data_IF_821775970353
#
_entry.id   IF_821775970353
#
_cell.length_a   1.000
_cell.length_b   1.000
_cell.length_c   1.000
_cell.angle_alpha   90.00
_cell.angle_beta   90.00
_cell.angle_gamma   90.00
#
_symmetry.space_group_name_H-M   'P 1'
#
loop_
_entity.id
_entity.type
_entity.pdbx_description
1 polymer ?
#
# COMPACT_ATOMS: atom_id res chain seq x y z
N UNK A 1 60.97 -152.21 -141.90
CA UNK A 1 59.86 -152.07 -142.87
C UNK A 1 58.64 -152.28 -141.74
N UNK A 2 57.69 -151.25 -141.82
CA UNK A 2 56.07 -151.15 -141.69
C UNK A 2 55.53 -151.44 -140.06
N UNK A 3 55.99 -150.87 -139.61
CA UNK A 3 55.25 -151.01 -137.66
C UNK A 3 55.76 -150.41 -136.75
N UNK A 4 56.34 -149.01 -137.03
CA UNK A 4 56.97 -147.87 -136.32
C UNK A 4 56.30 -146.76 -136.12
N UNK A 5 55.49 -145.91 -137.51
CA UNK A 5 54.68 -145.00 -137.62
C UNK A 5 53.82 -144.59 -137.47
N UNK A 6 52.56 -145.84 -137.01
CA UNK A 6 51.28 -145.99 -136.55
C UNK A 6 51.55 -146.01 -134.82
N UNK A 7 52.36 -145.81 -134.11
CA UNK A 7 52.48 -146.29 -132.67
C UNK A 7 52.28 -144.84 -132.30
N UNK A 8 53.12 -144.04 -132.49
CA UNK A 8 53.15 -142.96 -131.95
C UNK A 8 52.51 -141.69 -132.73
N UNK A 9 51.22 -141.76 -133.35
CA UNK A 9 50.38 -140.87 -133.95
C UNK A 9 48.57 -140.95 -132.78
N UNK A 10 48.84 -141.96 -132.43
CA UNK A 10 47.64 -142.29 -131.01
C UNK A 10 48.19 -142.22 -130.03
N UNK A 11 49.13 -141.83 -129.51
CA UNK A 11 50.20 -141.36 -128.33
C UNK A 11 50.00 -139.74 -127.79
N UNK A 12 49.94 -138.87 -129.07
CA UNK A 12 49.33 -137.54 -129.10
C UNK A 12 48.19 -137.04 -128.77
N UNK A 13 47.11 -137.65 -129.10
CA UNK A 13 46.01 -137.23 -128.52
C UNK A 13 45.34 -137.23 -127.25
N UNK A 14 45.81 -138.26 -126.74
CA UNK A 14 45.30 -138.76 -125.19
C UNK A 14 45.95 -137.86 -124.23
N UNK A 15 47.24 -137.11 -124.57
CA UNK A 15 47.97 -136.30 -123.40
C UNK A 15 47.59 -134.78 -123.34
N UNK A 16 47.03 -134.45 -124.35
CA UNK A 16 46.14 -133.15 -124.62
C UNK A 16 44.74 -132.77 -124.07
N UNK A 17 44.20 -134.09 -124.28
CA UNK A 17 42.81 -134.17 -123.86
C UNK A 17 42.82 -134.23 -122.30
N UNK A 18 43.72 -135.09 -121.30
CA UNK A 18 43.98 -135.53 -120.04
C UNK A 18 44.82 -134.01 -119.65
N UNK A 19 45.67 -133.20 -120.24
CA UNK A 19 46.38 -131.79 -119.48
C UNK A 19 45.03 -130.72 -119.32
N UNK A 20 44.01 -130.51 -120.42
CA UNK A 20 42.90 -129.76 -120.28
C UNK A 20 41.90 -130.14 -119.22
N UNK A 21 41.63 -131.05 -118.97
CA UNK A 21 41.04 -131.46 -117.93
C UNK A 21 41.35 -131.38 -116.60
N UNK A 22 42.49 -131.40 -115.90
CA UNK A 22 43.46 -131.08 -115.12
C UNK A 22 43.70 -129.38 -114.46
N UNK A 23 43.58 -128.75 -116.02
CA UNK A 23 43.83 -126.98 -115.80
C UNK A 23 42.17 -126.90 -115.31
N UNK A 24 41.13 -127.30 -115.98
CA UNK A 24 39.77 -126.84 -115.85
C UNK A 24 39.55 -127.40 -113.97
N UNK A 25 40.02 -128.68 -113.78
CA UNK A 25 39.84 -129.07 -112.45
C UNK A 25 40.82 -128.45 -111.31
N UNK A 26 41.67 -127.49 -111.56
CA UNK A 26 42.54 -126.89 -110.82
C UNK A 26 41.93 -124.83 -110.69
N UNK A 27 41.37 -124.63 -112.10
CA UNK A 27 40.18 -123.32 -112.08
C UNK A 27 38.91 -123.93 -111.39
N UNK A 28 38.30 -124.80 -111.36
CA UNK A 28 37.32 -125.14 -110.75
C UNK A 28 37.43 -124.98 -108.74
N UNK A 29 38.69 -125.42 -108.65
CA UNK A 29 38.99 -125.58 -107.19
C UNK A 29 39.46 -124.19 -107.04
N UNK A 30 40.09 -123.47 -107.65
CA UNK A 30 40.72 -122.09 -107.02
C UNK A 30 39.57 -121.19 -107.24
N UNK A 31 38.30 -121.24 -107.78
CA UNK A 31 37.41 -120.60 -108.29
C UNK A 31 36.59 -120.84 -106.70
N UNK A 32 36.03 -121.89 -106.28
CA UNK A 32 35.96 -122.57 -104.83
C UNK A 32 36.50 -122.08 -103.94
N UNK A 33 37.87 -121.87 -104.23
CA UNK A 33 38.53 -121.53 -102.71
C UNK A 33 38.31 -120.13 -102.40
N UNK A 34 38.40 -119.14 -103.97
CA UNK A 34 37.83 -117.71 -103.55
C UNK A 34 36.53 -117.63 -103.22
N UNK A 35 35.44 -118.41 -103.78
CA UNK A 35 34.26 -118.27 -103.08
C UNK A 35 34.00 -118.66 -101.95
N UNK A 36 35.00 -119.24 -101.16
CA UNK A 36 34.86 -119.92 -99.57
C UNK A 36 35.25 -118.81 -98.80
N UNK A 37 36.62 -118.01 -99.50
CA UNK A 37 37.69 -117.12 -98.73
C UNK A 37 36.33 -115.74 -98.71
N UNK A 38 35.84 -115.23 -100.34
CA UNK A 38 34.75 -114.70 -99.81
C UNK A 38 33.43 -114.18 -99.08
N UNK A 39 33.14 -115.89 -98.65
CA UNK A 39 31.66 -116.00 -97.81
C UNK A 39 32.15 -115.82 -96.51
N UNK A 40 33.34 -116.47 -96.07
CA UNK A 40 34.15 -116.28 -94.77
C UNK A 40 34.57 -114.57 -94.45
N UNK A 41 35.07 -113.96 -95.59
CA UNK A 41 35.10 -112.26 -94.96
C UNK A 41 33.94 -111.77 -95.31
N UNK A 42 33.05 -111.87 -96.02
CA UNK A 42 31.51 -111.54 -95.63
C UNK A 42 31.01 -111.73 -94.35
N UNK A 43 31.17 -113.00 -94.34
CA UNK A 43 30.59 -113.60 -92.29
C UNK A 43 30.94 -112.74 -91.92
N UNK A 44 32.59 -112.49 -91.70
CA UNK A 44 33.59 -112.17 -90.58
C UNK A 44 33.21 -110.25 -90.65
N UNK A 45 32.51 -109.85 -92.22
CA UNK A 45 32.54 -108.38 -91.83
C UNK A 45 31.21 -107.76 -91.25
N UNK A 46 30.37 -108.69 -91.40
CA UNK A 46 28.19 -108.82 -91.22
C UNK A 46 28.89 -109.02 -89.27
N UNK A 47 29.73 -110.02 -88.75
CA UNK A 47 30.30 -110.48 -86.94
C UNK A 47 30.48 -109.53 -86.73
N UNK A 48 31.66 -108.07 -87.28
CA UNK A 48 32.24 -106.98 -86.87
C UNK A 48 31.33 -106.07 -86.79
N UNK A 49 30.28 -105.70 -87.91
CA UNK A 49 29.26 -104.71 -88.33
C UNK A 49 28.44 -104.69 -87.12
N UNK A 50 27.94 -106.08 -86.68
CA UNK A 50 26.86 -106.57 -85.76
C UNK A 50 27.24 -106.08 -84.29
N UNK A 51 28.23 -105.92 -84.30
CA UNK A 51 29.30 -105.95 -82.65
C UNK A 51 29.57 -104.48 -82.48
N UNK A 52 29.91 -103.84 -83.87
CA UNK A 52 30.11 -102.41 -83.92
C UNK A 52 28.78 -102.05 -83.59
N UNK A 53 27.76 -102.32 -84.57
CA UNK A 53 26.08 -101.68 -83.80
C UNK A 53 25.70 -102.06 -82.48
N UNK A 54 25.72 -103.16 -81.93
CA UNK A 54 25.71 -103.46 -80.40
C UNK A 54 26.40 -102.40 -79.75
N UNK A 55 27.87 -102.02 -79.60
CA UNK A 55 28.39 -101.07 -79.27
C UNK A 55 28.28 -100.13 -79.31
N UNK A 56 27.68 -99.79 -80.35
CA UNK A 56 26.74 -97.93 -80.60
C UNK A 56 25.50 -98.21 -80.03
N UNK A 57 24.87 -99.22 -79.85
CA UNK A 57 23.73 -99.40 -79.18
C UNK A 57 23.74 -99.05 -77.77
N UNK A 58 24.36 -99.64 -77.29
CA UNK A 58 25.06 -100.11 -75.60
C UNK A 58 25.54 -98.48 -75.22
N UNK A 59 26.06 -98.18 -75.98
CA UNK A 59 27.28 -96.56 -75.90
C UNK A 59 25.83 -95.50 -75.89
N UNK A 60 24.74 -95.58 -76.92
CA UNK A 60 23.73 -94.80 -76.92
C UNK A 60 22.81 -94.53 -75.38
N UNK A 61 22.62 -96.11 -75.37
CA UNK A 61 21.99 -96.53 -74.11
C UNK A 61 22.77 -95.39 -72.69
N UNK A 62 23.82 -95.98 -72.61
CA UNK A 62 24.58 -95.45 -71.26
C UNK A 62 24.38 -93.97 -71.16
N UNK A 63 24.51 -93.66 -72.53
CA UNK A 63 24.25 -91.73 -72.78
C UNK A 63 22.98 -91.35 -72.24
N UNK A 64 21.75 -92.16 -72.83
CA UNK A 64 20.55 -91.89 -72.49
C UNK A 64 20.48 -91.62 -70.78
N UNK A 65 20.92 -93.01 -70.26
CA UNK A 65 20.70 -92.72 -68.67
C UNK A 65 21.06 -91.88 -67.78
N UNK A 66 22.47 -91.54 -68.57
CA UNK A 66 23.15 -90.39 -67.44
C UNK A 66 22.38 -88.95 -67.82
N UNK A 67 21.98 -88.52 -69.01
CA UNK A 67 21.45 -87.82 -69.18
C UNK A 67 20.07 -87.94 -68.44
N UNK A 68 19.15 -88.84 -68.55
CA UNK A 68 17.89 -88.62 -67.73
C UNK A 68 18.17 -88.75 -65.99
N UNK A 69 19.30 -89.37 -65.67
CA UNK A 69 19.62 -89.27 -64.39
C UNK A 69 20.16 -87.90 -64.22
N UNK A 70 21.31 -87.40 -64.71
CA UNK A 70 20.93 -85.66 -64.67
C UNK A 70 19.87 -84.80 -64.61
N UNK A 71 19.37 -84.89 -65.65
CA UNK A 71 17.78 -84.34 -65.22
C UNK A 71 16.94 -84.57 -64.62
N UNK A 72 16.82 -85.97 -64.05
CA UNK A 72 16.20 -85.98 -62.68
C UNK A 72 16.68 -85.42 -61.71
N UNK A 73 18.46 -85.50 -61.55
CA UNK A 73 18.53 -85.20 -60.22
C UNK A 73 18.86 -83.71 -60.29
N UNK A 74 18.69 -82.97 -60.98
CA UNK A 74 18.43 -81.28 -61.69
C UNK A 74 17.06 -81.01 -61.04
N UNK A 75 16.62 -81.70 -61.51
CA UNK A 75 14.74 -81.60 -61.05
C UNK A 75 14.37 -81.12 -59.50
N UNK A 76 14.73 -82.67 -59.01
CA UNK A 76 15.28 -83.49 -57.72
C UNK A 76 15.68 -82.05 -56.58
N UNK A 77 17.20 -81.26 -57.03
CA UNK A 77 17.46 -80.36 -56.69
C UNK A 77 16.54 -79.38 -56.30
N UNK A 78 16.04 -78.85 -57.59
CA UNK A 78 14.89 -77.51 -57.83
C UNK A 78 13.83 -77.69 -57.07
N UNK A 79 13.23 -79.17 -57.11
CA UNK A 79 12.08 -79.21 -56.38
C UNK A 79 12.33 -78.76 -54.66
N UNK A 80 13.60 -79.68 -53.88
CA UNK A 80 14.05 -79.18 -53.32
C UNK A 80 14.35 -77.64 -52.91
N UNK A 81 15.19 -77.16 -53.35
CA UNK A 81 15.21 -75.50 -53.48
C UNK A 81 14.02 -75.01 -53.25
N UNK A 82 12.91 -75.57 -54.32
CA UNK A 82 12.17 -74.76 -53.93
C UNK A 82 10.62 -75.14 -53.03
N UNK A 83 10.31 -76.60 -52.32
CA UNK A 83 10.32 -76.34 -51.09
C UNK A 83 11.05 -75.61 -49.96
N UNK A 84 12.29 -75.37 -49.88
CA UNK A 84 13.24 -74.77 -48.99
C UNK A 84 12.61 -73.49 -49.32
N UNK A 85 12.57 -72.59 -50.45
CA UNK A 85 12.29 -71.33 -50.88
C UNK A 85 10.38 -70.93 -50.05
N UNK A 86 9.73 -72.23 -50.16
CA UNK A 86 8.67 -72.14 -49.62
C UNK A 86 8.31 -71.69 -48.29
N UNK A 87 8.89 -72.98 -47.54
CA UNK A 87 8.81 -73.36 -46.07
C UNK A 87 9.63 -71.52 -45.65
N UNK A 88 11.02 -71.03 -46.25
CA UNK A 88 11.32 -69.90 -45.92
C UNK A 88 10.43 -68.77 -46.05
N UNK A 89 10.16 -68.81 -46.86
CA UNK A 89 8.99 -67.68 -46.86
C UNK A 89 7.65 -67.59 -46.11
N UNK A 90 7.50 -68.73 -45.90
CA UNK A 90 6.19 -68.95 -45.14
C UNK A 90 6.31 -68.90 -43.44
N UNK A 91 7.51 -68.66 -42.91
CA UNK A 91 8.29 -68.95 -41.87
C UNK A 91 8.53 -67.16 -41.48
N UNK A 92 8.91 -66.71 -42.34
CA UNK A 92 9.45 -65.04 -42.61
C UNK A 92 8.04 -64.25 -42.49
N UNK A 93 6.76 -65.27 -43.27
CA UNK A 93 5.23 -64.13 -43.28
C UNK A 93 4.88 -64.68 -41.53
N UNK A 94 4.98 -65.80 -41.41
CA UNK A 94 4.53 -66.22 -39.70
C UNK A 94 5.33 -65.24 -38.44
N UNK A 95 6.27 -65.01 -38.94
CA UNK A 95 7.48 -64.47 -38.35
C UNK A 95 6.90 -62.76 -38.00
N UNK A 96 6.84 -62.28 -39.33
CA UNK A 96 6.52 -60.69 -39.83
C UNK A 96 5.05 -60.60 -39.08
N UNK A 97 3.96 -61.61 -38.94
CA UNK A 97 2.73 -61.12 -38.83
C UNK A 97 3.35 -61.15 -37.07
N UNK A 98 3.75 -62.18 -36.47
CA UNK A 98 3.71 -62.31 -35.25
C UNK A 98 4.30 -60.84 -34.96
N UNK A 99 5.42 -60.43 -35.10
CA UNK A 99 6.25 -58.95 -35.14
C UNK A 99 5.36 -58.12 -35.28
N UNK A 100 4.42 -57.66 -35.80
CA UNK A 100 3.36 -56.72 -36.25
C UNK A 100 2.21 -56.86 -35.07
N UNK A 101 1.90 -57.82 -34.21
CA UNK A 101 0.53 -58.67 -33.79
C UNK A 101 1.35 -57.65 -32.38
N UNK A 102 2.24 -58.63 -31.84
CA UNK A 102 3.24 -57.73 -30.97
C UNK A 102 3.62 -56.61 -30.62
N UNK A 103 4.14 -56.04 -31.53
CA UNK A 103 3.83 -54.59 -31.79
C UNK A 103 2.75 -53.57 -31.64
N UNK A 104 1.95 -54.29 -32.31
CA UNK A 104 0.75 -53.62 -31.69
C UNK A 104 -0.15 -53.84 -30.53
N UNK A 105 0.10 -55.20 -30.19
CA UNK A 105 -0.58 -55.14 -28.71
C UNK A 105 0.23 -54.37 -27.79
N UNK A 106 1.85 -54.22 -27.44
CA UNK A 106 2.68 -53.96 -26.88
C UNK A 106 2.10 -51.78 -26.98
N UNK A 107 1.54 -51.26 -28.63
CA UNK A 107 1.18 -49.98 -28.51
C UNK A 107 -0.26 -49.89 -27.67
N UNK A 108 -0.98 -51.31 -28.04
CA UNK A 108 -2.34 -50.79 -27.62
C UNK A 108 -2.33 -50.75 -26.19
N UNK A 109 -1.63 -51.77 -25.22
CA UNK A 109 -1.38 -51.73 -23.80
C UNK A 109 -0.58 -50.59 -23.26
N UNK A 110 0.60 -50.25 -23.81
CA UNK A 110 0.70 -48.94 -23.22
C UNK A 110 0.42 -47.45 -23.38
N UNK A 111 -0.72 -47.63 -24.63
CA UNK A 111 -2.02 -46.52 -24.60
C UNK A 111 -2.06 -46.39 -23.73
N UNK A 112 -3.06 -47.66 -23.25
CA UNK A 112 -4.08 -47.83 -22.17
C UNK A 112 -3.63 -47.52 -20.53
N UNK A 113 -2.19 -47.87 -20.21
CA UNK A 113 -1.96 -47.64 -19.17
C UNK A 113 -1.55 -46.13 -19.02
N UNK A 114 -1.15 -45.40 -19.99
CA UNK A 114 -0.82 -43.95 -20.25
C UNK A 114 -2.25 -43.10 -19.88
N UNK A 115 -3.40 -44.14 -20.43
CA UNK A 115 -4.77 -43.15 -20.34
C UNK A 115 -5.25 -43.41 -18.76
N UNK A 116 -4.87 -44.53 -18.22
CA UNK A 116 -5.05 -44.65 -17.14
C UNK A 116 -4.42 -43.91 -16.05
N UNK A 117 -3.21 -43.19 -16.20
CA UNK A 117 -2.14 -42.78 -15.38
C UNK A 117 -2.73 -41.27 -15.42
N UNK A 118 -3.26 -41.12 -16.62
CA UNK A 118 -3.91 -39.46 -17.06
C UNK A 118 -4.91 -39.00 -16.29
N UNK A 119 -6.28 -40.61 -16.13
CA UNK A 119 -7.00 -40.02 -15.75
C UNK A 119 -6.61 -39.96 -13.85
N UNK A 120 -6.03 -40.60 -13.61
CA UNK A 120 -5.62 -40.93 -12.26
C UNK A 120 -4.41 -39.61 -11.42
N UNK A 121 -4.12 -39.64 -12.82
CA UNK A 121 -3.80 -37.53 -12.51
C UNK A 121 -4.22 -36.53 -12.36
N UNK A 122 -5.46 -36.74 -13.22
CA UNK A 122 -6.63 -35.62 -13.52
C UNK A 122 -7.20 -35.57 -11.81
N UNK A 123 -7.36 -37.16 -11.53
CA UNK A 123 -8.45 -37.03 -10.04
C UNK A 123 -7.11 -36.44 -8.93
N UNK A 124 -6.09 -36.89 -8.62
CA UNK A 124 -5.54 -36.63 -7.91
C UNK A 124 -4.67 -34.79 -7.90
N UNK A 125 -4.62 -34.49 -8.95
CA UNK A 125 -4.55 -33.23 -9.14
C UNK A 125 -5.92 -32.28 -8.70
N UNK A 126 -7.31 -33.04 -9.02
CA UNK A 126 -8.84 -32.32 -8.70
C UNK A 126 -8.57 -32.45 -7.17
N UNK A 127 -8.39 -33.39 -6.17
CA UNK A 127 -8.39 -33.87 -4.81
C UNK A 127 -7.21 -33.29 -4.24
N UNK A 128 -6.30 -32.70 -4.40
CA UNK A 128 -5.05 -32.06 -4.21
C UNK A 128 -6.19 -30.27 -3.98
N UNK A 129 -6.74 -29.88 -5.11
CA UNK A 129 -7.47 -28.36 -5.43
C UNK A 129 -8.43 -28.82 -4.60
N UNK A 130 -8.79 -29.84 -4.48
CA UNK A 130 -10.50 -29.41 -3.32
C UNK A 130 -9.85 -29.15 -1.70
N UNK A 131 -8.73 -30.31 -1.37
CA UNK A 131 -8.73 -30.17 -0.20
C UNK A 131 -7.52 -28.80 0.37
N UNK A 132 -6.78 -28.10 -0.86
CA UNK A 132 -6.14 -27.26 -0.58
C UNK A 132 -7.54 -26.16 -0.41
N UNK A 133 -7.92 -26.07 -1.20
CA UNK A 133 -9.45 -24.90 -1.18
C UNK A 133 -9.81 -25.08 0.29
N UNK A 134 -10.14 -26.47 0.64
CA UNK A 134 -11.05 -26.09 2.37
C UNK A 134 -10.06 -25.72 3.06
N UNK A 135 -9.11 -26.55 2.95
CA UNK A 135 -7.93 -25.52 4.09
C UNK A 135 -7.68 -24.49 3.71
N UNK A 136 -7.97 -23.73 3.01
CA UNK A 136 -7.90 -21.93 2.63
C UNK A 136 -8.91 -21.47 3.32
N UNK A 137 -9.78 -22.02 3.06
CA UNK A 137 -11.68 -21.30 3.64
C UNK A 137 -11.59 -21.53 4.84
N UNK A 138 -11.44 -22.72 5.61
CA UNK A 138 -10.82 -23.15 7.01
C UNK A 138 -10.33 -22.36 7.96
N UNK A 139 -8.80 -21.71 7.28
CA UNK A 139 -7.99 -20.95 7.62
C UNK A 139 -8.73 -19.48 7.52
N UNK A 140 -9.03 -18.86 6.60
CA UNK A 140 -9.57 -17.54 6.00
C UNK A 140 -10.41 -17.46 7.30
N UNK A 141 -10.98 -18.28 7.22
CA UNK A 141 -12.98 -18.49 8.61
C UNK A 141 -11.78 -18.33 9.91
N UNK A 142 -11.47 -18.88 10.69
CA UNK A 142 -10.27 -19.21 11.82
C UNK A 142 -9.50 -17.72 11.54
N UNK A 143 -8.83 -17.15 10.58
CA UNK A 143 -8.42 -15.69 10.65
C UNK A 143 -9.35 -14.77 10.98
N UNK A 144 -10.27 -14.37 10.52
CA UNK A 144 -11.35 -13.48 10.56
C UNK A 144 -12.14 -13.68 12.21
N UNK A 145 -12.34 -14.81 12.54
CA UNK A 145 -12.81 -15.01 13.92
C UNK A 145 -11.82 -14.80 14.90
N UNK A 146 -10.94 -14.80 14.68
CA UNK A 146 -9.41 -14.12 15.60
C UNK A 146 -9.05 -12.82 15.38
N UNK A 147 -9.04 -12.23 14.22
CA UNK A 147 -9.52 -11.03 14.07
C UNK A 147 -10.66 -10.15 14.95
N UNK A 148 -11.63 -10.99 14.75
CA UNK A 148 -12.71 -10.65 14.77
C UNK A 148 -12.86 -10.23 17.10
N UNK A 149 -12.51 -11.56 17.53
CA UNK A 149 -11.90 -11.37 18.84
C UNK A 149 -11.01 -10.80 19.39
N UNK A 150 -10.50 -10.85 18.81
CA UNK A 150 -9.13 -9.38 18.87
C UNK A 150 -9.19 -8.04 18.88
N UNK A 151 -10.22 -7.63 18.19
CA UNK A 151 -11.11 -6.57 17.77
C UNK A 151 -12.01 -5.97 18.67
N UNK A 152 -12.86 -7.31 19.62
CA UNK A 152 -13.83 -7.08 20.52
C UNK A 152 -13.20 -7.35 21.95
N UNK A 153 -11.73 -7.76 21.91
CA UNK A 153 -11.44 -7.97 23.32
C UNK A 153 -10.35 -6.33 23.59
N UNK A 154 -10.10 -6.18 22.20
CA UNK A 154 -9.15 -4.16 22.13
C UNK A 154 -10.47 -3.31 22.47
N UNK A 155 -11.60 -3.61 21.87
CA UNK A 155 -12.48 -2.91 22.17
C UNK A 155 -12.70 -2.95 23.34
N UNK A 156 -13.26 -3.68 24.58
CA UNK A 156 -13.30 -3.78 25.58
C UNK A 156 -12.71 -2.98 26.55
N UNK A 157 -11.25 -3.37 26.23
CA UNK A 157 -10.48 -2.82 27.12
C UNK A 157 -10.03 -1.33 26.77
N UNK A 158 -10.55 -1.00 25.37
CA UNK A 158 -10.31 0.77 25.20
C UNK A 158 -11.56 1.51 26.30
N UNK A 159 -12.60 0.37 26.24
CA UNK A 159 -13.72 1.06 26.63
C UNK A 159 -13.79 1.26 28.25
N UNK A 160 -13.04 0.05 28.96
CA UNK A 160 -12.81 -0.28 30.40
C UNK A 160 -11.38 1.16 30.35
N UNK A 161 -10.43 1.20 29.83
CA UNK A 161 -9.54 2.23 30.05
C UNK A 161 -10.15 4.35 29.73
N UNK A 162 -11.10 4.26 28.78
CA UNK A 162 -11.76 5.38 28.90
C UNK A 162 -12.63 5.65 29.86
N UNK A 163 -13.32 4.41 30.80
CA UNK A 163 -14.56 4.94 31.49
C UNK A 163 -13.33 4.89 33.05
N UNK A 164 -12.01 4.54 32.78
CA UNK A 164 -11.07 4.50 33.94
C UNK A 164 -10.81 6.16 33.86
N UNK A 165 -10.35 6.70 32.69
CA UNK A 165 -9.62 7.92 32.56
C UNK A 165 -10.74 9.11 32.40
N UNK A 166 -12.25 8.85 32.18
CA UNK A 166 -13.29 9.95 32.30
C UNK A 166 -13.71 9.24 33.66
N UNK A 167 -13.33 8.59 35.16
CA UNK A 167 -13.46 8.66 36.21
C UNK A 167 -12.64 9.66 36.60
N UNK A 168 -11.35 9.13 36.33
CA UNK A 168 -10.15 9.45 37.47
C UNK A 168 -10.20 11.20 36.71
N UNK A 169 -10.41 11.66 35.71
CA UNK A 169 -10.50 13.04 34.94
C UNK A 169 -11.97 13.62 36.02
N UNK A 170 -13.15 13.14 36.51
CA UNK A 170 -14.20 13.54 36.76
C UNK A 170 -13.76 13.66 38.10
N UNK A 171 -12.82 12.59 39.22
CA UNK A 171 -12.31 13.09 40.02
C UNK A 171 -11.75 14.18 40.60
N UNK A 172 -10.83 14.91 39.61
CA UNK A 172 -9.67 15.55 39.59
C UNK A 172 -10.64 16.97 39.34
N UNK A 173 -11.44 17.13 38.86
CA UNK A 173 -12.07 17.95 38.41
C UNK A 173 -13.21 18.60 39.74
N UNK A 174 -13.43 17.73 40.44
CA UNK A 174 -14.21 17.88 41.17
C UNK A 174 -13.62 18.31 42.87
N UNK A 175 -12.15 17.59 43.00
CA UNK A 175 -11.11 17.89 43.73
C UNK A 175 -10.37 19.76 43.60
N UNK A 176 -10.79 20.07 42.00
CA UNK A 176 -10.15 21.33 41.74
C UNK A 176 -10.91 22.31 42.27
N UNK A 177 -12.68 21.63 41.77
CA UNK A 177 -13.70 22.74 41.96
C UNK A 177 -14.07 22.79 43.76
N UNK A 178 -13.58 21.72 44.14
CA UNK A 178 -13.95 21.93 45.95
C UNK A 178 -12.62 22.67 46.45
N UNK A 179 -11.58 23.23 45.92
CA UNK A 179 -10.45 23.57 46.16
C UNK A 179 -10.61 25.07 45.72
N UNK A 180 -11.11 25.57 44.76
CA UNK A 180 -11.49 26.86 43.83
C UNK A 180 -13.08 27.48 44.88
N UNK A 181 -13.88 26.20 45.28
CA UNK A 181 -14.54 26.82 46.06
C UNK A 181 -14.57 27.25 47.73
N UNK A 182 -13.25 26.59 48.06
CA UNK A 182 -12.84 26.50 49.21
C UNK A 182 -12.31 28.03 49.55
N UNK A 183 -11.05 28.02 48.37
CA UNK A 183 -10.40 29.24 48.06
C UNK A 183 -11.27 30.88 47.89
N UNK A 184 -12.15 30.46 47.23
CA UNK A 184 -13.07 31.50 47.09
C UNK A 184 -13.89 32.05 48.33
N UNK A 185 -14.21 31.21 48.83
CA UNK A 185 -15.07 31.36 50.56
C UNK A 185 -13.86 32.33 51.29
N UNK A 186 -12.86 31.67 51.72
CA UNK A 186 -11.36 32.65 52.19
C UNK A 186 -11.25 33.92 51.54
N UNK A 187 -11.26 34.12 50.59
CA UNK A 187 -10.89 35.55 49.98
C UNK A 187 -12.13 36.48 50.16
N UNK A 188 -13.77 35.89 50.07
CA UNK A 188 -14.97 36.28 50.70
C UNK A 188 -14.56 36.91 51.99
N UNK A 189 -14.19 36.09 53.22
CA UNK A 189 -14.07 35.83 54.38
C UNK A 189 -13.17 37.08 54.67
N UNK A 190 -11.69 37.16 53.97
CA UNK A 190 -11.00 38.27 53.57
C UNK A 190 -11.64 39.70 53.26
N UNK A 191 -12.33 40.09 51.93
CA UNK A 191 -12.82 41.00 51.91
C UNK A 191 -14.16 41.38 52.98
N UNK A 192 -14.79 40.64 53.29
CA UNK A 192 -15.57 41.00 54.42
C UNK A 192 -14.78 41.76 55.40
N UNK A 193 -13.97 41.20 56.32
CA UNK A 193 -13.32 41.24 57.16
C UNK A 193 -12.63 42.73 57.44
N UNK A 194 -11.95 43.12 55.99
CA UNK A 194 -11.23 44.05 55.71
C UNK A 194 -11.90 45.36 55.34
N UNK A 195 -13.49 44.99 54.86
CA UNK A 195 -14.86 46.30 54.53
C UNK A 195 -14.96 46.63 56.27
N UNK A 196 -15.48 45.55 56.82
CA UNK A 196 -15.73 45.71 58.33
C UNK A 196 -14.74 47.16 59.10
N UNK A 197 -13.46 45.94 58.70
CA UNK A 197 -12.46 47.01 59.34
C UNK A 197 -12.15 48.74 58.81
N UNK A 198 -12.52 48.56 57.45
CA UNK A 198 -12.43 50.25 56.51
C UNK A 198 -13.89 51.05 56.88
N UNK A 199 -15.00 50.20 57.56
CA UNK A 199 -16.48 51.02 58.02
C UNK A 199 -15.84 51.46 58.72
N UNK A 200 -15.35 50.74 60.25
CA UNK A 200 -15.36 50.80 61.84
C UNK A 200 -14.20 52.15 61.44
N UNK A 201 -13.09 52.27 60.88
CA UNK A 201 -11.84 53.33 60.45
C UNK A 201 -12.73 54.54 60.02
N UNK A 202 -13.55 54.20 58.72
CA UNK A 202 -14.56 55.43 58.37
C UNK A 202 -15.25 55.96 59.40
N UNK A 203 -16.23 55.76 60.41
CA UNK A 203 -17.01 56.05 61.03
C UNK A 203 -16.49 56.49 62.03
N UNK A 204 -15.09 56.36 62.67
CA UNK A 204 -14.16 56.60 63.83
C UNK A 204 -14.35 57.98 62.93
N UNK A 205 -13.30 58.08 62.16
CA UNK A 205 -12.80 59.69 61.44
C UNK A 205 -14.20 60.69 61.06
N UNK A 206 -15.14 60.03 60.80
CA UNK A 206 -16.28 60.59 60.51
C UNK A 206 -17.11 61.43 61.61
N UNK A 207 -16.75 60.65 62.78
CA UNK A 207 -17.09 61.18 64.23
C UNK A 207 -16.67 62.07 64.73
N UNK A 208 -14.93 62.14 64.63
CA UNK A 208 -13.73 62.84 64.45
C UNK A 208 -14.42 64.13 64.19
N UNK A 209 -14.58 64.04 62.53
CA UNK A 209 -14.75 65.36 61.63
C UNK A 209 -16.07 65.86 62.71
N UNK A 210 -16.66 65.60 62.82
CA UNK A 210 -18.36 65.56 62.93
C UNK A 210 -18.35 66.52 64.57
N UNK A 211 -17.05 66.10 65.54
CA UNK A 211 -16.97 66.60 66.90
C UNK A 211 -16.21 68.05 66.72
N UNK A 212 -15.18 67.95 65.58
CA UNK A 212 -14.76 69.06 65.36
C UNK A 212 -15.35 70.75 64.80
N UNK A 213 -16.18 70.21 63.62
CA UNK A 213 -17.70 70.75 63.37
C UNK A 213 -18.46 71.33 64.27
N UNK A 214 -18.85 70.26 65.29
CA UNK A 214 -19.61 71.06 66.24
C UNK A 214 -18.74 71.88 67.68
N UNK A 215 -17.75 71.75 67.64
CA UNK A 215 -16.70 72.57 68.37
C UNK A 215 -16.37 74.14 67.66
N UNK A 216 -15.98 74.04 66.20
CA UNK A 216 -16.16 75.21 65.67
C UNK A 216 -17.58 75.74 65.57
N UNK A 217 -18.51 75.32 65.45
CA UNK A 217 -19.93 75.84 65.66
C UNK A 217 -20.47 76.38 66.98
N UNK A 218 -19.48 76.09 68.25
CA UNK A 218 -19.87 76.44 69.19
C UNK A 218 -19.16 77.39 69.48
N UNK A 219 -18.02 77.80 69.09
CA UNK A 219 -17.15 79.39 68.87
C UNK A 219 -17.84 80.13 68.14
N UNK A 220 -18.58 79.65 67.07
CA UNK A 220 -18.75 80.88 66.19
C UNK A 220 -20.05 81.50 67.19
N UNK A 221 -20.86 80.66 67.83
CA UNK A 221 -22.23 80.94 68.61
C UNK A 221 -21.28 82.19 70.07
N UNK A 222 -20.27 81.73 70.20
CA UNK A 222 -19.26 82.18 71.68
C UNK A 222 -19.86 83.93 70.40
N UNK A 223 -18.53 83.66 69.60
CA UNK A 223 -18.19 85.30 68.98
C UNK A 223 -19.33 86.07 68.01
N UNK A 224 -20.76 85.22 68.09
CA UNK A 224 -22.05 86.14 67.40
C UNK A 224 -22.83 86.95 69.47
N UNK A 225 -22.53 86.17 70.14
CA UNK A 225 -22.88 86.79 71.58
C UNK A 225 -22.32 88.06 72.18
N UNK A 226 -21.01 88.17 71.85
CA UNK A 226 -19.94 89.18 71.84
C UNK A 226 -20.73 90.58 70.97
N UNK A 227 -20.60 89.89 69.89
CA UNK A 227 -20.73 91.19 68.58
C UNK A 227 -22.58 91.54 69.39
N UNK A 228 -23.17 90.64 69.97
CA UNK A 228 -24.45 91.48 69.90
C UNK A 228 -24.32 92.46 71.15
N UNK A 229 -23.50 92.04 72.22
CA UNK A 229 -23.29 92.76 73.21
C UNK A 229 -22.87 94.18 72.81
N UNK A 230 -21.52 94.10 72.66
CA UNK A 230 -21.54 95.50 71.53
C UNK A 230 -21.89 96.23 70.97
N UNK A 231 -22.83 95.49 70.37
CA UNK A 231 -24.35 96.51 69.31
C UNK A 231 -24.90 97.55 70.40
N UNK A 232 -25.10 96.94 71.59
CA UNK A 232 -26.13 97.52 72.59
C UNK A 232 -25.54 99.32 73.01
N UNK A 233 -24.17 99.33 73.45
CA UNK A 233 -23.29 99.90 73.65
C UNK A 233 -23.45 101.33 72.69
N UNK A 234 -23.30 101.43 71.61
CA UNK A 234 -23.64 102.36 70.07
C UNK A 234 -25.05 103.13 70.60
N UNK A 235 -26.11 102.59 71.04
CA UNK A 235 -27.44 103.38 70.98
C UNK A 235 -27.48 104.46 72.23
N UNK A 236 -26.51 104.76 73.34
CA UNK A 236 -26.42 105.06 74.48
C UNK A 236 -25.51 106.50 74.14
N UNK A 237 -25.06 106.88 73.15
CA UNK A 237 -24.68 107.93 72.64
C UNK A 237 -25.25 108.94 71.79
N UNK A 238 -26.47 108.95 71.41
CA UNK A 238 -28.02 109.83 70.82
C UNK A 238 -28.67 110.55 71.83
N UNK A 239 -28.77 110.20 72.81
CA UNK A 239 -29.55 111.20 73.85
C UNK A 239 -28.94 112.22 74.55
N UNK A 240 -27.91 112.53 74.30
CA UNK A 240 -26.86 113.93 74.95
C UNK A 240 -26.99 114.95 74.00
N UNK A 241 -27.12 115.03 72.96
CA UNK A 241 -27.30 115.67 71.44
C UNK A 241 -28.85 116.94 71.69
N UNK A 242 -29.56 115.99 72.35
CA UNK A 242 -30.88 116.74 71.59
C UNK A 242 -31.48 117.91 72.93
N UNK A 243 -31.48 118.37 74.74
CA UNK A 243 -31.16 119.08 75.41
C UNK A 243 -31.31 120.51 74.55
N UNK A 244 -31.91 121.25 74.85
CA UNK A 244 -32.17 123.21 74.60
C UNK A 244 -31.07 123.92 75.30
N UNK A 245 -31.34 123.50 76.63
CA UNK A 245 -30.56 124.50 77.60
C UNK A 245 -29.29 124.77 77.17
N UNK A 246 -28.68 123.30 77.32
CA UNK A 246 -27.17 123.11 77.24
C UNK A 246 -26.77 123.57 76.03
N UNK A 247 -27.35 123.79 74.78
CA UNK A 247 -26.93 124.36 73.81
C UNK A 247 -26.62 126.31 73.58
N UNK A 248 -27.86 126.28 74.76
CA UNK A 248 -27.70 127.94 74.82
C UNK A 248 -25.88 128.23 75.61
N UNK A 249 -26.39 127.54 76.39
CA UNK A 249 -24.51 127.73 77.46
C UNK A 249 -23.66 127.42 76.79
N UNK A 250 -23.70 126.66 76.03
CA UNK A 250 -22.70 126.68 75.11
C UNK A 250 -22.04 127.54 73.55
N UNK A 251 -23.01 127.93 73.78
CA UNK A 251 -22.89 129.75 72.58
C UNK A 251 -22.52 130.46 73.61
N UNK A 252 -22.69 130.93 74.69
CA UNK A 252 -22.42 132.09 75.46
C UNK A 252 -20.76 131.47 75.99
N UNK A 253 -20.65 130.43 76.03
CA UNK A 253 -19.03 129.79 76.33
C UNK A 253 -17.93 130.35 75.32
N UNK A 254 -18.60 129.71 74.10
CA UNK A 254 -17.80 129.91 73.17
C UNK A 254 -17.60 131.87 72.46
N UNK A 255 -18.57 132.15 72.67
CA UNK A 255 -18.51 133.79 72.59
C UNK A 255 -17.34 134.56 73.68
N UNK A 256 -17.96 134.08 74.90
CA UNK A 256 -16.96 134.73 75.73
C UNK A 256 -14.98 134.42 75.54
N UNK A 257 -15.04 133.43 74.77
CA UNK A 257 -13.74 132.63 74.51
C UNK A 257 -13.10 133.31 73.36
N UNK A 258 -14.04 133.58 72.05
CA UNK A 258 -13.72 134.18 71.46
C UNK A 258 -13.64 136.23 71.40
N UNK A 259 -14.64 136.85 72.45
CA UNK A 259 -13.97 138.08 72.85
C UNK A 259 -12.59 138.31 73.60
N UNK A 260 -12.36 137.42 74.38
CA UNK A 260 -11.55 137.32 75.16
C UNK A 260 -10.05 137.44 74.45
N UNK A 261 -10.29 136.21 73.59
CA UNK A 261 -8.79 136.10 72.58
C UNK A 261 -8.64 137.29 71.65
N UNK A 262 -9.79 137.93 71.18
CA UNK A 262 -9.66 139.27 70.16
C UNK A 262 -9.22 140.44 70.66
N UNK A 263 -9.65 140.76 71.85
CA UNK A 263 -9.76 142.38 72.37
C UNK A 263 -8.62 142.52 73.43
N UNK A 264 -8.46 143.58 73.76
CA UNK A 264 -7.12 143.87 75.01
C UNK A 264 -8.31 144.13 76.19
N UNK A 265 -7.92 143.03 77.19
CA UNK A 265 -7.95 143.47 78.67
C UNK A 265 -8.48 144.62 79.07
N UNK A 266 -9.90 145.27 79.20
CA UNK A 266 -10.24 146.70 79.60
C UNK A 266 -10.70 147.48 78.69
N UNK A 267 -11.11 146.79 77.24
CA UNK A 267 -11.68 147.25 76.00
C UNK A 267 -13.21 146.91 75.89
N UNK A 268 -13.74 145.73 77.03
CA UNK A 268 -14.77 144.82 76.87
C UNK A 268 -15.93 144.69 78.54
N UNK A 269 -17.12 144.56 78.30
CA UNK A 269 -17.57 144.03 79.49
C UNK A 269 -18.47 143.11 79.35
N UNK A 270 -18.53 141.74 80.13
CA UNK A 270 -19.74 141.29 80.00
C UNK A 270 -20.74 141.38 80.52
N UNK A 271 -22.04 140.99 80.27
CA UNK A 271 -23.00 141.20 81.40
C UNK A 271 -23.28 142.46 81.58
N UNK A 272 -23.02 143.38 81.13
CA UNK A 272 -23.62 144.84 81.23
C UNK A 272 -24.55 145.22 81.05
N UNK A 273 -25.05 145.61 82.54
CA UNK A 273 -26.34 146.64 82.17
C UNK A 273 -26.46 147.74 81.53
N UNK A 274 -26.92 148.43 80.81
CA UNK A 274 -27.43 149.73 80.08
C UNK A 274 -27.64 150.88 81.17
N UNK A 275 -27.63 152.04 80.97
CA UNK A 275 -28.59 153.04 81.27
C UNK A 275 -30.21 153.24 81.67
N UNK A 276 -30.57 152.00 80.41
CA UNK A 276 -31.45 151.51 80.27
C UNK A 276 -32.48 151.03 80.49
N UNK A 277 -31.38 150.34 81.68
CA UNK A 277 -32.03 148.62 82.23
C UNK A 277 -32.11 147.42 81.68
N UNK A 278 -31.57 148.06 80.75
CA UNK A 278 -31.18 146.23 79.34
C UNK A 278 -29.82 146.02 79.93
N UNK A 279 -29.95 144.67 79.99
CA UNK A 279 -28.75 143.75 80.31
C UNK A 279 -28.61 143.29 78.46
N UNK A 280 -26.89 143.26 78.66
CA UNK A 280 -26.50 142.57 76.87
C UNK A 280 -25.30 141.67 77.53
N UNK A 281 -25.10 140.78 76.60
CA UNK A 281 -24.30 139.82 76.34
C UNK A 281 -22.76 140.03 76.64
N UNK A 282 -22.76 141.21 76.23
CA UNK A 282 -21.16 141.57 76.06
C UNK A 282 -21.34 143.30 75.50
N UNK A 283 -20.72 143.90 76.20
CA UNK A 283 -20.59 145.28 75.82
C UNK A 283 -19.20 145.69 75.34
N UNK A 284 -18.71 146.23 74.10
CA UNK A 284 -17.68 146.73 73.87
C UNK A 284 -17.39 148.17 74.19
N UNK A 285 -16.38 148.71 74.35
CA UNK A 285 -15.97 149.60 74.25
C UNK A 285 -14.59 150.77 73.73
N UNK A 286 -14.83 150.96 72.48
CA UNK A 286 -14.23 151.28 71.85
C UNK A 286 -13.98 153.18 71.39
N UNK A 287 -12.37 153.86 70.94
CA UNK A 287 -12.43 155.11 71.07
C UNK A 287 -13.26 155.21 69.93
N UNK A 288 -13.27 157.14 69.73
CA UNK A 288 -14.38 158.09 69.29
C UNK A 288 -13.16 157.78 67.70
N UNK A 289 -14.40 157.91 66.43
CA UNK A 289 -15.91 158.24 66.78
C UNK A 289 -16.78 157.32 67.03
N UNK A 290 -16.83 155.76 67.05
CA UNK A 290 -17.43 154.88 67.66
C UNK A 290 -18.11 154.82 68.78
N UNK A 291 -17.18 154.54 69.71
CA UNK A 291 -18.30 154.80 71.17
C UNK A 291 -18.36 153.58 71.36
N UNK A 292 -18.89 153.12 72.64
CA UNK A 292 -19.73 152.22 73.28
C UNK A 292 -20.65 150.95 72.74
N UNK A 293 -20.51 149.73 72.15
CA UNK A 293 -21.60 148.92 71.28
C UNK A 293 -21.62 147.89 71.83
N UNK A 294 -23.59 147.71 72.50
CA UNK A 294 -23.52 146.36 72.71
C UNK A 294 -24.35 145.71 71.66
N UNK A 295 -23.63 144.11 72.31
CA UNK A 295 -23.78 143.14 71.42
C UNK A 295 -25.03 141.74 72.65
N UNK A 296 -26.04 141.77 72.18
CA UNK A 296 -26.92 140.78 72.70
C UNK A 296 -26.60 139.31 71.73
#
# INVERSE_FOLDING_TARGET
MHNVQAFWAQYSQEILFTGIGLVLAMLLWLLRVLLIQRTRLHSLSVEVEEMAAGLLSALNEHRQEIADGFIKGQLLTRDAMHSNINELQETLGQRQVMLQRQLTFDASSMKESLLERFVQLQRDVGEQLARQRESFEKRQTEALDNQHKALQVGMEHMSGQLRQSQAESTKSMNERLEKLAQTTDERLQQISGQVEKRLTQGFEKTTEVFSRVLEHLSRIDEAQKKITELSGNVVSLQEVLTDKRSRGAFGEVQLEGLVRNVMPEGSYAMQQTLSNDTRVDCLLTLPEPTGRVPID
#
